data_IF_163926045849
#
_entry.id   IF_163926045849
#
_cell.length_a   1.000
_cell.length_b   1.000
_cell.length_c   1.000
_cell.angle_alpha   90.00
_cell.angle_beta   90.00
_cell.angle_gamma   90.00
#
_symmetry.space_group_name_H-M   'P 1'
#
loop_
_entity.id
_entity.type
_entity.pdbx_description
1 polymer ?
#
# COMPACT_ATOMS: atom_id res chain seq x y z
N UNK A 1 3.78 13.66 -30.37
CA UNK A 1 3.96 14.31 -29.50
C UNK A 1 3.23 14.42 -28.12
N UNK A 2 3.59 14.08 -26.92
CA UNK A 2 2.93 14.58 -25.36
C UNK A 2 3.08 16.12 -25.60
N UNK A 3 1.82 16.61 -25.48
CA UNK A 3 1.37 17.43 -25.14
C UNK A 3 1.95 18.27 -23.99
N UNK A 4 2.58 19.33 -23.07
CA UNK A 4 2.54 19.93 -22.30
C UNK A 4 1.21 19.62 -20.74
N UNK A 5 0.49 20.00 -21.83
CA UNK A 5 -0.99 19.37 -20.51
C UNK A 5 -0.61 17.98 -19.80
N UNK A 6 -0.47 17.23 -21.24
CA UNK A 6 -0.48 15.37 -20.92
C UNK A 6 0.87 15.80 -19.72
N UNK A 7 2.02 15.90 -20.05
CA UNK A 7 3.03 15.77 -19.23
C UNK A 7 2.94 16.47 -17.76
N UNK A 8 2.51 17.42 -17.57
CA UNK A 8 1.79 18.11 -16.06
C UNK A 8 0.60 17.41 -15.74
N UNK A 9 -0.10 16.62 -16.08
CA UNK A 9 -0.90 15.51 -15.49
C UNK A 9 -0.15 14.42 -15.12
N UNK A 10 0.55 14.08 -15.75
CA UNK A 10 1.40 13.04 -15.57
C UNK A 10 2.02 13.37 -14.18
N UNK A 11 2.90 14.21 -14.48
CA UNK A 11 3.60 14.58 -12.87
C UNK A 11 2.86 15.03 -12.23
N UNK A 12 1.53 15.51 -12.20
CA UNK A 12 0.72 15.99 -11.54
C UNK A 12 0.01 14.57 -10.35
N UNK A 13 -0.18 13.64 -11.59
CA UNK A 13 -1.08 12.35 -10.81
C UNK A 13 0.61 11.21 -10.13
N UNK A 14 1.71 11.48 -10.82
CA UNK A 14 2.70 10.65 -10.34
C UNK A 14 3.52 11.53 -8.72
N UNK A 15 2.93 12.60 -8.38
CA UNK A 15 3.54 13.61 -7.58
C UNK A 15 2.55 13.59 -6.19
N UNK A 16 0.98 13.67 -6.78
CA UNK A 16 0.01 13.56 -5.47
C UNK A 16 -0.34 12.96 -5.00
N UNK A 17 -0.12 11.05 -5.68
CA UNK A 17 -1.14 10.39 -5.07
C UNK A 17 0.16 9.81 -4.18
N UNK A 18 1.36 9.20 -4.42
CA UNK A 18 2.43 9.46 -3.56
C UNK A 18 2.59 10.00 -2.37
N UNK A 19 2.27 11.72 -2.47
CA UNK A 19 2.43 12.58 -2.00
C UNK A 19 1.19 12.39 -0.45
N UNK A 20 0.09 12.19 -0.96
CA UNK A 20 -0.96 11.93 -0.52
C UNK A 20 -0.89 10.52 0.40
N UNK A 21 -0.47 9.82 -0.10
CA UNK A 21 -0.14 8.48 0.72
C UNK A 21 1.21 8.65 1.89
N UNK A 22 2.09 9.19 1.54
CA UNK A 22 3.01 9.75 2.34
C UNK A 22 2.73 10.19 3.49
N UNK A 23 1.54 11.48 3.29
CA UNK A 23 1.43 12.30 4.03
C UNK A 23 0.34 11.44 5.27
N UNK A 24 -0.13 10.75 4.60
CA UNK A 24 -1.15 10.13 5.50
C UNK A 24 -0.64 9.28 6.34
N UNK A 25 0.58 8.28 5.75
CA UNK A 25 1.37 7.29 6.90
C UNK A 25 2.29 8.12 7.84
N UNK A 26 3.07 9.29 7.36
CA UNK A 26 3.55 10.00 8.15
C UNK A 26 2.90 10.35 9.21
N UNK A 27 1.42 10.86 9.10
CA UNK A 27 0.38 11.62 10.24
C UNK A 27 -0.03 10.49 11.47
N UNK A 28 -0.24 8.82 10.33
CA UNK A 28 -0.20 7.33 10.95
C UNK A 28 0.80 7.13 12.10
N UNK A 29 2.25 7.23 12.16
CA UNK A 29 3.42 7.51 12.31
C UNK A 29 3.35 8.27 13.48
N UNK A 30 3.27 9.71 13.53
CA UNK A 30 2.85 10.82 14.17
C UNK A 30 2.19 10.45 15.50
N UNK A 31 0.92 9.94 14.79
CA UNK A 31 -0.18 9.76 16.37
C UNK A 31 0.40 8.35 17.17
N UNK A 32 1.26 7.18 15.98
CA UNK A 32 1.63 6.22 16.65
C UNK A 32 2.33 6.69 17.96
N UNK A 33 3.65 7.37 17.27
CA UNK A 33 4.52 7.80 18.20
C UNK A 33 3.79 8.27 19.63
N UNK A 34 2.79 9.52 19.22
CA UNK A 34 1.96 9.93 20.88
C UNK A 34 1.08 8.90 21.55
N UNK A 35 0.53 8.08 21.23
CA UNK A 35 0.19 6.52 21.49
C UNK A 35 0.95 5.86 22.16
N UNK A 36 2.51 6.08 22.37
CA UNK A 36 3.40 5.62 23.35
C UNK A 36 4.32 4.62 22.92
N UNK A 37 3.77 4.18 21.31
CA UNK A 37 4.62 3.57 20.59
C UNK A 37 6.19 4.45 20.61
N UNK A 38 7.37 4.13 21.44
CA UNK A 38 8.41 4.49 20.74
C UNK A 38 9.14 4.02 20.13
N UNK A 39 8.99 2.53 19.01
CA UNK A 39 9.85 1.54 18.55
C UNK A 39 9.69 2.36 17.11
N UNK A 40 8.61 3.45 16.49
CA UNK A 40 8.32 3.46 15.31
C UNK A 40 9.65 4.10 14.47
N UNK A 41 10.15 5.12 15.60
CA UNK A 41 11.37 5.73 15.33
C UNK A 41 12.65 4.90 15.21
N UNK A 42 13.22 3.99 16.04
CA UNK A 42 14.16 3.78 16.38
C UNK A 42 14.21 2.57 14.92
N UNK A 43 13.48 1.65 14.38
CA UNK A 43 13.49 0.99 13.71
C UNK A 43 13.49 1.38 11.93
N UNK A 44 14.10 2.87 11.98
CA UNK A 44 14.52 3.31 10.89
C UNK A 44 13.58 3.51 9.47
N UNK A 45 11.65 3.44 10.05
CA UNK A 45 10.77 3.24 9.59
C UNK A 45 10.30 4.76 8.55
N UNK A 46 11.28 5.25 9.01
CA UNK A 46 11.89 7.17 7.82
C UNK A 46 12.93 6.95 7.04
N UNK A 47 12.86 5.98 6.82
CA UNK A 47 14.52 5.74 5.52
C UNK A 47 13.21 5.43 4.21
N UNK A 48 13.04 6.82 3.75
CA UNK A 48 13.30 6.97 2.39
C UNK A 48 13.35 5.84 1.50
N UNK A 49 12.61 5.21 1.06
CA UNK A 49 12.99 3.60 0.66
C UNK A 49 13.02 3.20 -0.31
N UNK A 50 14.10 3.47 -1.76
CA UNK A 50 14.62 3.38 -2.99
C UNK A 50 13.48 2.54 -3.84
N UNK A 51 12.22 1.69 -3.24
CA UNK A 51 11.85 0.45 -3.81
C UNK A 51 10.61 0.69 -3.46
N UNK A 52 9.69 0.55 -4.42
CA UNK A 52 8.31 0.75 -5.25
C UNK A 52 7.16 -0.11 -3.85
N UNK A 53 7.54 -0.16 -2.94
CA UNK A 53 6.69 -0.88 -1.87
C UNK A 53 5.57 -0.10 -0.96
N UNK A 54 6.01 1.32 -1.23
CA UNK A 54 4.93 2.69 -1.18
C UNK A 54 4.04 2.94 -1.94
N UNK A 55 4.41 2.24 -3.39
CA UNK A 55 3.60 2.58 -4.85
C UNK A 55 2.35 1.52 -4.37
N UNK A 56 2.32 0.92 -3.95
CA UNK A 56 0.86 -0.23 -3.46
C UNK A 56 0.21 0.50 -1.80
N UNK A 57 0.73 1.24 -1.13
CA UNK A 57 -0.36 1.89 -0.36
C UNK A 57 0.34 1.02 0.87
N UNK A 58 1.15 0.68 1.26
CA UNK A 58 1.27 -0.32 2.42
C UNK A 58 1.82 1.27 3.21
N UNK A 59 0.84 1.39 4.35
CA UNK A 59 0.84 2.21 5.55
C UNK A 59 2.38 1.48 6.20
N UNK A 60 3.06 2.18 6.63
CA UNK A 60 4.13 1.28 7.87
C UNK A 60 3.70 0.46 8.74
N UNK A 61 4.69 -0.61 8.59
CA UNK A 61 3.85 -1.70 9.54
C UNK A 61 3.61 -1.42 11.13
N UNK A 62 2.93 -0.37 11.26
CA UNK A 62 2.83 -0.05 12.80
C UNK A 62 2.01 -1.58 13.41
N UNK A 63 2.70 -1.76 14.52
CA UNK A 63 2.40 -3.37 15.19
C UNK A 63 1.57 -2.85 16.30
N UNK A 64 0.11 -2.52 15.84
CA UNK A 64 -1.12 -1.80 16.35
C UNK A 64 -1.40 -2.48 17.48
N UNK A 65 -0.76 -4.20 17.21
CA UNK A 65 -1.15 -4.94 18.85
C UNK A 65 -0.62 -4.58 19.81
N UNK A 66 0.60 -3.63 19.54
CA UNK A 66 1.51 -3.30 20.95
C UNK A 66 0.64 -2.04 21.20
N UNK A 67 -0.17 -2.13 20.72
CA UNK A 67 -0.82 0.13 21.41
C UNK A 67 -2.08 -0.63 22.25
N UNK A 68 -1.98 -0.53 23.54
CA UNK A 68 -2.89 -1.00 24.75
C UNK A 68 -4.01 -0.35 24.42
N UNK A 69 -4.44 0.53 24.16
CA UNK A 69 -5.68 1.29 24.05
C UNK A 69 -6.39 0.89 22.20
N UNK A 70 -7.90 0.19 22.10
CA UNK A 70 -8.27 0.00 21.53
C UNK A 70 -8.84 0.98 20.84
N UNK A 71 -9.10 2.85 21.69
CA UNK A 71 -8.84 3.87 20.78
C UNK A 71 -8.11 3.77 20.13
N UNK A 72 -7.24 4.17 20.09
CA UNK A 72 -5.97 4.12 19.50
C UNK A 72 -6.07 3.65 18.51
N UNK A 73 -5.85 1.80 18.31
CA UNK A 73 -6.12 1.24 17.54
C UNK A 73 -6.72 2.07 16.09
N UNK A 74 -7.67 2.64 16.77
CA UNK A 74 -8.83 3.04 15.46
C UNK A 74 -8.35 4.41 15.17
N UNK A 75 -7.93 5.33 16.39
CA UNK A 75 -7.63 6.58 15.39
C UNK A 75 -6.61 6.91 15.08
N UNK A 76 -5.57 5.88 14.73
CA UNK A 76 -4.40 5.94 13.90
C UNK A 76 -4.69 5.63 12.95
N UNK A 77 -5.54 4.35 12.18
CA UNK A 77 -5.65 4.30 10.61
C UNK A 77 -6.88 5.46 10.12
N UNK A 78 -7.84 5.88 11.25
CA UNK A 78 -8.62 7.03 11.05
C UNK A 78 -7.96 8.64 10.51
N UNK A 79 -6.58 8.37 10.88
CA UNK A 79 -6.18 9.77 10.76
C UNK A 79 -5.62 10.10 9.44
N UNK A 80 -5.16 9.20 8.84
CA UNK A 80 -5.30 8.46 7.00
C UNK A 80 -6.10 8.75 6.36
N UNK A 81 -7.31 8.63 6.65
CA UNK A 81 -8.70 8.92 6.06
C UNK A 81 -9.03 10.41 6.43
N UNK A 82 -8.99 10.79 7.72
CA UNK A 82 -9.16 12.09 7.80
C UNK A 82 -8.30 13.26 6.71
N UNK A 83 -6.54 12.38 6.70
CA UNK A 83 -5.75 13.73 5.61
C UNK A 83 -6.45 13.46 4.47
N UNK A 84 -6.56 12.03 3.97
CA UNK A 84 -7.26 12.34 2.81
C UNK A 84 -8.58 13.40 2.39
N UNK A 85 -9.50 12.88 3.11
CA UNK A 85 -10.97 13.70 3.19
C UNK A 85 -10.07 15.49 2.99
N UNK A 86 -9.18 16.12 4.07
CA UNK A 86 -8.26 17.30 3.78
C UNK A 86 -8.59 17.49 2.78
N UNK A 87 -7.20 16.67 2.01
CA UNK A 87 -6.91 17.11 0.83
C UNK A 87 -7.65 17.13 -0.47
N UNK A 88 -9.24 16.44 -0.40
CA UNK A 88 -10.06 16.60 -1.08
C UNK A 88 -10.79 17.74 -0.74
N UNK A 89 -11.20 18.04 0.52
CA UNK A 89 -11.76 19.65 0.64
C UNK A 89 -10.72 20.69 0.14
N UNK A 90 -9.12 19.78 0.06
CA UNK A 90 -8.38 21.23 -0.55
C UNK A 90 -8.97 21.78 -1.94
N UNK A 91 -8.36 20.48 -2.61
CA UNK A 91 -8.35 20.31 -4.11
C UNK A 91 -9.88 20.89 -4.92
N UNK A 92 -11.07 20.57 -3.77
CA UNK A 92 -12.34 21.03 -4.13
C UNK A 92 -12.79 22.50 -3.70
N UNK A 93 -11.94 22.67 -2.75
CA UNK A 93 -12.17 24.27 -2.22
C UNK A 93 -12.54 25.25 -3.58
N UNK A 94 -11.50 25.44 -4.25
CA UNK A 94 -11.73 26.63 -5.88
C UNK A 94 -13.18 26.61 -6.33
N UNK A 95 -13.46 25.52 -6.54
CA UNK A 95 -15.15 24.91 -7.41
C UNK A 95 -16.05 25.93 -6.21
N UNK A 96 -16.23 25.49 -4.85
CA UNK A 96 -17.31 25.92 -3.72
C UNK A 96 -16.98 27.44 -3.84
N UNK A 97 -15.81 28.07 -3.51
CA UNK A 97 -15.76 29.84 -3.64
C UNK A 97 -15.62 30.71 -5.06
N UNK A 98 -16.25 29.52 -6.00
CA UNK A 98 -16.44 30.11 -7.26
C UNK A 98 -15.09 30.18 -7.98
N UNK A 99 -14.01 30.52 -7.98
CA UNK A 99 -12.70 30.57 -8.27
C UNK A 99 -12.52 29.95 -9.78
N UNK A 100 -13.61 28.99 -9.91
CA UNK A 100 -13.33 27.77 -11.30
C UNK A 100 -14.27 28.18 -12.08
N UNK A 101 -15.71 29.20 -11.76
CA UNK A 101 -16.54 29.47 -12.25
C UNK A 101 -16.38 29.85 -13.74
N UNK A 102 -15.53 30.60 -14.01
CA UNK A 102 -15.30 31.06 -15.45
C UNK A 102 -14.36 30.10 -16.25
N UNK A 103 -13.99 28.66 -15.53
CA UNK A 103 -13.52 28.11 -16.32
C UNK A 103 -14.11 27.71 -18.34
N UNK A 104 -15.08 27.43 -18.44
CA UNK A 104 -15.89 27.74 -19.70
C UNK A 104 -15.56 28.23 -20.57
N UNK A 105 -15.46 29.54 -20.35
CA UNK A 105 -15.20 30.80 -21.19
C UNK A 105 -13.66 30.70 -21.63
N UNK A 106 -13.05 29.82 -21.06
CA UNK A 106 -11.75 29.92 -21.24
C UNK A 106 -11.38 28.88 -22.33
N UNK A 107 -12.05 27.51 -22.02
CA UNK A 107 -12.01 26.61 -23.01
C UNK A 107 -12.81 27.05 -24.30
N UNK A 108 -13.75 27.87 -24.37
CA UNK A 108 -14.51 28.28 -25.64
C UNK A 108 -13.33 29.34 -26.55
N UNK A 109 -12.86 29.79 -25.73
CA UNK A 109 -12.05 30.86 -26.18
C UNK A 109 -10.97 30.24 -26.18
N UNK A 110 -10.42 28.90 -25.95
CA UNK A 110 -9.15 28.23 -26.80
C UNK A 110 -10.03 27.87 -27.68
N UNK A 111 -10.41 26.63 -27.88
CA UNK A 111 -11.22 26.27 -28.83
C UNK A 111 -11.41 27.37 -30.30
N UNK A 112 -11.96 28.86 -30.46
CA UNK A 112 -12.09 29.58 -31.14
C UNK A 112 -11.01 30.25 -31.50
N UNK A 113 -10.13 30.38 -30.38
CA UNK A 113 -8.58 30.98 -30.85
C UNK A 113 -7.50 30.23 -31.78
N UNK A 114 -7.84 28.81 -31.54
CA UNK A 114 -7.22 27.46 -32.27
C UNK A 114 -7.88 27.41 -33.71
N UNK A 115 -8.93 27.77 -33.96
CA UNK A 115 -9.86 27.75 -34.84
C UNK A 115 -9.19 28.88 -36.09
N UNK A 116 -9.41 30.06 -35.46
CA UNK A 116 -8.81 31.32 -36.32
C UNK A 116 -7.42 31.24 -36.44
N UNK A 117 -6.43 30.96 -35.55
CA UNK A 117 -5.09 30.28 -35.97
C UNK A 117 -4.82 29.74 -36.76
N UNK A 118 -5.72 28.46 -36.83
CA UNK A 118 -5.42 26.96 -37.80
C UNK A 118 -5.70 27.96 -38.94
N UNK A 119 -6.76 29.18 -39.30
CA UNK A 119 -6.82 29.69 -40.72
C UNK A 119 -6.06 30.88 -40.73
N UNK A 120 -5.12 31.66 -40.17
CA UNK A 120 -4.57 32.27 -40.37
C UNK A 120 -2.91 32.43 -40.27
N UNK A 121 -2.62 30.50 -39.90
CA UNK A 121 -1.05 30.36 -40.54
C UNK A 121 -1.02 29.74 -41.55
N UNK A 122 -1.64 30.00 -42.37
CA UNK A 122 -1.48 29.66 -43.95
C UNK A 122 -0.54 31.21 -44.45
N UNK A 123 -0.18 31.99 -43.67
CA UNK A 123 0.37 33.01 -44.11
C UNK A 123 1.76 34.20 -43.59
N UNK A 124 2.39 33.87 -42.26
CA UNK A 124 3.24 34.23 -42.21
C UNK A 124 2.99 33.75 -40.40
N UNK A 125 4.64 33.60 -40.58
CA UNK A 125 5.46 33.17 -39.15
C UNK A 125 6.23 34.61 -38.95
N UNK A 126 5.58 35.15 -37.52
CA UNK A 126 6.65 36.09 -36.94
C UNK A 126 6.39 36.25 -35.38
N UNK A 127 5.15 36.59 -35.17
CA UNK A 127 5.00 37.56 -33.80
C UNK A 127 3.99 36.75 -32.84
N UNK A 128 4.10 36.87 -31.50
CA UNK A 128 3.39 35.80 -30.84
C UNK A 128 3.96 34.87 -29.56
N UNK A 129 5.02 34.82 -29.02
CA UNK A 129 5.94 34.42 -28.39
C UNK A 129 5.25 34.18 -26.90
N UNK A 130 4.84 35.13 -26.31
CA UNK A 130 4.86 34.79 -24.66
C UNK A 130 3.45 35.53 -23.73
N UNK A 131 2.75 35.80 -24.51
CA UNK A 131 1.28 35.97 -24.01
C UNK A 131 0.16 34.60 -23.65
N UNK A 132 -0.03 33.73 -24.18
CA UNK A 132 -0.78 32.98 -24.69
C UNK A 132 -0.36 31.51 -23.59
N UNK A 133 1.04 31.71 -22.87
CA UNK A 133 1.19 30.11 -21.77
C UNK A 133 0.63 30.58 -20.36
N UNK A 134 0.22 31.78 -20.07
CA UNK A 134 -0.07 32.18 -19.01
C UNK A 134 -1.57 32.00 -18.94
N UNK A 135 -2.24 32.30 -19.89
CA UNK A 135 -3.77 31.76 -20.17
C UNK A 135 -3.53 30.03 -20.08
N UNK A 136 -3.63 29.59 -21.09
CA UNK A 136 -3.29 28.08 -21.39
C UNK A 136 -3.15 27.81 -19.75
N UNK A 137 -1.93 28.02 -19.50
CA UNK A 137 -1.84 27.09 -18.07
C UNK A 137 -3.04 26.98 -17.06
N UNK A 138 -3.67 28.08 -17.08
CA UNK A 138 -5.18 28.02 -15.76
C UNK A 138 -6.15 27.61 -16.72
N UNK A 139 -6.47 27.37 -17.98
CA UNK A 139 -7.55 26.57 -18.29
C UNK A 139 -7.36 24.86 -18.03
N UNK A 140 -5.63 24.41 -18.10
CA UNK A 140 -5.94 22.94 -17.78
C UNK A 140 -6.05 22.53 -16.61
N UNK A 141 -5.89 24.10 -15.32
CA UNK A 141 -5.64 23.44 -14.16
C UNK A 141 -6.93 22.78 -13.70
N UNK A 142 -8.37 23.26 -14.21
CA UNK A 142 -9.08 23.09 -13.46
C UNK A 142 -10.22 22.03 -13.42
N UNK A 143 -9.97 21.23 -14.74
CA UNK A 143 -9.74 20.32 -15.39
C UNK A 143 -9.03 19.07 -14.50
N UNK A 144 -7.99 19.08 -14.49
CA UNK A 144 -6.91 18.41 -13.62
C UNK A 144 -7.40 18.29 -12.34
N UNK A 145 -7.09 19.01 -11.35
CA UNK A 145 -8.15 19.56 -10.27
C UNK A 145 -9.26 18.84 -10.14
N UNK A 146 -10.64 18.89 -10.90
CA UNK A 146 -11.81 18.23 -11.12
C UNK A 146 -11.41 16.77 -10.88
N UNK A 147 -10.68 16.18 -12.03
CA UNK A 147 -10.52 14.64 -11.75
C UNK A 147 -9.58 13.85 -10.52
N UNK A 148 -8.76 14.86 -9.96
CA UNK A 148 -8.10 14.79 -9.20
C UNK A 148 -9.13 14.61 -7.66
N UNK A 149 -9.88 15.86 -7.61
CA UNK A 149 -10.79 15.69 -6.63
C UNK A 149 -11.71 14.09 -6.89
N UNK A 150 -12.17 13.48 -7.94
CA UNK A 150 -12.69 12.42 -8.25
C UNK A 150 -12.03 11.31 -7.77
N UNK A 151 -10.60 11.38 -8.59
CA UNK A 151 -9.69 9.74 -8.31
C UNK A 151 -9.65 10.09 -6.31
N UNK A 152 -9.54 11.22 -6.12
CA UNK A 152 -9.63 11.16 -4.23
C UNK A 152 -10.49 10.50 -3.58
N UNK A 153 -11.76 11.05 -4.11
CA UNK A 153 -12.65 10.76 -3.47
C UNK A 153 -13.41 9.22 -3.81
N UNK A 154 -13.14 8.76 -4.58
CA UNK A 154 -13.10 7.11 -5.15
C UNK A 154 -12.26 6.05 -3.84
N UNK A 155 -10.82 7.04 -4.07
CA UNK A 155 -9.97 6.56 -3.16
C UNK A 155 -10.43 6.32 -1.92
N UNK A 156 -11.00 7.22 -1.38
CA UNK A 156 -11.29 7.30 0.17
C UNK A 156 -12.42 6.30 0.42
N UNK A 157 -13.39 6.74 -0.85
CA UNK A 157 -14.90 5.64 -0.36
C UNK A 157 -14.29 4.02 -0.51
N UNK A 158 -12.99 3.59 -1.21
CA UNK A 158 -12.34 2.41 -0.98
C UNK A 158 -11.70 1.91 0.37
N UNK A 159 -11.04 3.32 0.41
CA UNK A 159 -10.39 2.95 1.99
C UNK A 159 -11.17 3.66 3.28
N UNK A 160 -12.30 3.48 2.86
CA UNK A 160 -13.44 3.61 4.00
C UNK A 160 -14.28 2.29 4.23
N UNK A 161 -14.07 0.91 3.31
CA UNK A 161 -14.22 -0.10 3.44
C UNK A 161 -14.00 -1.51 4.32
N UNK A 162 -14.89 -1.49 5.44
CA UNK A 162 -14.74 -2.35 6.35
C UNK A 162 -14.20 -3.97 5.83
N UNK A 163 -13.02 -4.14 5.02
CA UNK A 163 -12.43 -5.04 4.48
C UNK A 163 -10.63 -4.96 4.89
N UNK A 164 -10.36 -6.20 5.33
CA UNK A 164 -9.27 -6.54 5.44
C UNK A 164 -8.33 -6.22 4.59
N UNK A 165 -7.54 -5.60 5.30
CA UNK A 165 -6.26 -4.45 4.08
C UNK A 165 -6.66 -3.34 4.33
N UNK A 166 -8.01 -2.70 3.88
CA UNK A 166 -8.11 -1.46 4.18
C UNK A 166 -8.53 -0.75 5.70
N UNK A 167 -7.93 0.76 5.72
CA UNK A 167 -7.72 1.81 7.06
C UNK A 167 -9.04 1.68 7.05
N UNK A 168 -10.41 1.52 6.40
CA UNK A 168 -11.84 1.39 6.99
C UNK A 168 -12.00 0.34 7.94
N UNK A 169 -11.47 -1.08 7.72
CA UNK A 169 -11.05 -2.48 8.58
C UNK A 169 -10.30 -2.07 9.64
N UNK A 170 -9.27 -1.74 9.70
CA UNK A 170 -8.62 -0.80 10.92
C UNK A 170 -9.06 -0.27 11.68
N UNK A 171 -9.81 0.58 10.89
CA UNK A 171 -10.37 1.33 12.13
C UNK A 171 -11.38 0.45 13.27
N UNK A 172 -12.48 -0.04 12.55
CA UNK A 172 -13.30 -0.71 13.24
C UNK A 172 -13.20 -2.50 13.82
N UNK A 173 -11.59 -2.48 13.73
CA UNK A 173 -11.29 -4.44 13.65
C UNK A 173 -10.86 -4.36 15.41
N UNK A 174 -10.62 -3.32 16.00
CA UNK A 174 -10.16 -3.24 17.54
C UNK A 174 -11.92 -3.56 18.41
N UNK A 175 -12.60 -3.13 17.34
CA UNK A 175 -14.10 -3.13 18.05
C UNK A 175 -14.86 -5.01 17.16
N UNK A 176 -14.49 -5.51 16.75
CA UNK A 176 -14.87 -6.94 16.55
C UNK A 176 -14.78 -7.98 17.42
N UNK A 177 -15.71 -8.70 17.73
CA UNK A 177 -15.49 -9.82 18.31
C UNK A 177 -13.78 -10.89 17.70
N UNK A 178 -13.10 -11.54 18.90
CA UNK A 178 -11.84 -11.96 18.47
C UNK A 178 -12.26 -13.36 17.41
N UNK A 179 -12.99 -13.82 17.29
CA UNK A 179 -13.81 -15.19 16.05
C UNK A 179 -13.74 -14.35 15.14
N UNK A 180 -14.20 -13.09 14.77
CA UNK A 180 -14.41 -12.21 13.57
C UNK A 180 -12.83 -11.87 12.98
N UNK A 181 -12.63 -11.70 13.95
CA UNK A 181 -10.62 -11.30 13.29
C UNK A 181 -10.22 -12.60 12.95
N UNK A 182 -10.04 -13.26 13.86
CA UNK A 182 -9.21 -14.04 13.59
C UNK A 182 -9.59 -15.05 12.19
N UNK A 183 -10.38 -15.16 11.72
CA UNK A 183 -11.55 -15.44 10.13
C UNK A 183 -11.11 -14.77 9.10
N UNK A 184 -11.30 -13.53 9.64
CA UNK A 184 -10.46 -12.52 8.70
C UNK A 184 -9.18 -12.48 9.04
N UNK A 185 -8.47 -12.81 9.67
CA UNK A 185 -6.54 -12.69 9.84
C UNK A 185 -6.51 -13.73 8.51
N UNK A 186 -5.41 -13.40 7.49
CA UNK A 186 -5.11 -14.26 6.66
C UNK A 186 -5.77 -14.26 5.37
N UNK A 187 -7.35 -14.10 5.37
CA UNK A 187 -7.75 -13.40 4.42
C UNK A 187 -8.02 -12.74 3.66
N UNK A 188 -6.42 -11.49 3.79
CA UNK A 188 -6.09 -10.67 3.27
C UNK A 188 -5.77 -10.37 1.82
N UNK A 189 -5.39 -11.31 0.96
CA UNK A 189 -5.07 -11.67 -0.29
C UNK A 189 -5.83 -12.11 -1.36
N UNK A 190 -7.60 -12.52 -0.67
CA UNK A 190 -8.95 -12.64 -1.62
C UNK A 190 -9.31 -11.17 -1.44
N UNK A 191 -9.16 -10.22 -0.19
CA UNK A 191 -9.77 -8.81 -0.64
C UNK A 191 -8.83 -7.78 -1.21
N UNK A 192 -7.43 -8.43 -1.41
CA UNK A 192 -6.46 -7.72 -2.58
C UNK A 192 -7.09 -8.33 -3.98
N UNK A 193 -7.24 -9.14 -4.61
CA UNK A 193 -7.75 -10.74 -5.40
C UNK A 193 -8.87 -9.88 -6.10
N UNK A 194 -9.95 -9.29 -5.11
CA UNK A 194 -10.70 -8.57 -4.71
C UNK A 194 -11.37 -7.37 -5.43
N UNK A 195 -10.53 -6.51 -4.94
CA UNK A 195 -10.27 -5.30 -5.64
C UNK A 195 -9.73 -5.40 -6.71
N UNK A 196 -8.68 -5.60 -6.86
CA UNK A 196 -8.00 -5.96 -8.27
C UNK A 196 -8.73 -6.50 -9.21
N UNK A 197 -9.64 -7.49 -8.95
CA UNK A 197 -11.33 -7.54 -9.95
C UNK A 197 -11.78 -6.75 -10.10
N UNK A 198 -12.20 -5.60 -8.94
CA UNK A 198 -13.19 -4.78 -9.31
C UNK A 198 -12.53 -3.62 -9.83
N UNK A 199 -11.22 -2.91 -9.63
CA UNK A 199 -11.22 -1.83 -10.60
C UNK A 199 -10.38 -2.92 -11.89
N UNK A 200 -10.12 -4.32 -12.16
CA UNK A 200 -10.10 -4.37 -13.59
C UNK A 200 -11.38 -4.72 -14.33
N UNK A 201 -12.60 -5.09 -13.27
CA UNK A 201 -13.78 -5.14 -14.20
C UNK A 201 -14.02 -3.73 -14.19
N UNK A 202 -13.65 -2.54 -13.40
CA UNK A 202 -14.16 -1.32 -13.97
C UNK A 202 -13.70 -0.63 -15.25
N UNK A 203 -11.95 -1.63 -15.36
CA UNK A 203 -11.23 -0.95 -16.40
C UNK A 203 -12.36 -1.66 -17.67
N UNK A 204 -12.28 -3.12 -17.50
CA UNK A 204 -13.36 -3.55 -18.67
C UNK A 204 -14.71 -3.41 -18.96
N UNK A 205 -15.44 -2.91 -17.96
CA UNK A 205 -17.08 -2.79 -17.60
C UNK A 205 -17.50 -1.39 -17.57
N UNK A 206 -16.82 -0.67 -18.50
CA UNK A 206 -17.47 0.90 -18.29
C UNK A 206 -17.55 1.45 -16.67
N UNK A 207 -16.09 1.50 -16.42
CA UNK A 207 -15.12 2.84 -15.83
C UNK A 207 -16.23 3.83 -15.28
N UNK A 208 -16.47 4.64 -16.10
CA UNK A 208 -18.10 5.15 -16.17
C UNK A 208 -18.52 5.09 -14.80
N UNK A 209 -19.19 4.04 -14.83
CA UNK A 209 -20.46 3.46 -13.40
C UNK A 209 -20.18 4.08 -12.23
N UNK A 210 -18.83 3.72 -11.42
CA UNK A 210 -18.17 3.95 -10.30
C UNK A 210 -17.44 5.36 -10.10
N UNK A 211 -17.13 5.96 -11.38
CA UNK A 211 -16.81 6.86 -11.35
C UNK A 211 -17.77 8.32 -11.50
N UNK A 212 -18.97 7.77 -12.39
CA UNK A 212 -20.38 8.74 -12.39
C UNK A 212 -20.90 8.59 -10.96
N UNK A 213 -20.78 7.58 -10.08
CA UNK A 213 -21.00 7.92 -8.70
C UNK A 213 -19.87 9.08 -7.83
N UNK A 214 -18.48 8.76 -8.00
CA UNK A 214 -17.78 9.86 -7.57
C UNK A 214 -18.20 11.19 -8.05
N UNK A 215 -18.33 11.37 -9.34
CA UNK A 215 -18.50 12.32 -9.95
C UNK A 215 -19.71 13.20 -9.44
N UNK A 216 -20.69 12.55 -9.64
CA UNK A 216 -22.22 12.69 -8.63
C UNK A 216 -21.79 13.22 -7.19
N UNK A 217 -21.45 12.81 -6.35
CA UNK A 217 -20.87 12.77 -5.61
C UNK A 217 -20.23 14.26 -5.28
N UNK A 218 -19.11 14.21 -5.83
CA UNK A 218 -18.63 15.71 -6.44
C UNK A 218 -19.21 16.94 -6.91
N UNK A 219 -20.28 16.73 -7.70
CA UNK A 219 -21.08 17.52 -8.11
C UNK A 219 -21.93 18.16 -7.12
N UNK A 220 -22.87 16.93 -6.39
CA UNK A 220 -23.67 17.78 -5.69
C UNK A 220 -23.12 17.86 -4.09
N UNK A 221 -22.63 17.40 -3.49
CA UNK A 221 -22.16 17.93 -2.57
C UNK A 221 -20.42 19.00 -2.49
N UNK A 222 -20.02 18.85 -3.50
CA UNK A 222 -18.73 19.59 -3.72
C UNK A 222 -18.88 20.61 -4.46
N UNK A 223 -20.14 20.83 -5.57
CA UNK A 223 -19.92 22.04 -6.46
C UNK A 223 -19.07 21.78 -7.65
N UNK A 224 -18.14 20.32 -8.05
CA UNK A 224 -17.81 20.21 -8.91
C UNK A 224 -18.11 19.93 -10.27
N UNK A 225 -18.42 20.45 -11.43
CA UNK A 225 -18.83 20.76 -12.77
C UNK A 225 -18.69 19.11 -13.19
N UNK A 226 -19.96 18.60 -13.66
CA UNK A 226 -19.68 17.27 -14.19
C UNK A 226 -19.18 17.89 -15.45
N UNK A 227 -19.04 18.87 -16.29
CA UNK A 227 -18.76 18.78 -17.33
C UNK A 227 -17.10 19.10 -17.12
N UNK A 228 -16.68 19.90 -16.23
CA UNK A 228 -15.11 19.82 -15.89
C UNK A 228 -14.65 18.75 -15.19
N UNK A 229 -15.45 17.49 -14.64
CA UNK A 229 -14.88 15.92 -14.07
C UNK A 229 -14.65 15.52 -15.57
N UNK A 230 -16.10 15.27 -16.76
CA UNK A 230 -16.07 14.21 -17.54
C UNK A 230 -14.97 15.01 -18.85
N UNK A 231 -14.38 16.89 -18.95
CA UNK A 231 -13.36 17.10 -19.48
C UNK A 231 -12.18 16.75 -19.84
N UNK A 232 -11.86 16.29 -18.34
CA UNK A 232 -10.70 15.73 -17.48
C UNK A 232 -10.06 14.48 -17.56
N UNK A 233 -11.64 13.65 -17.81
CA UNK A 233 -11.50 12.40 -17.93
C UNK A 233 -11.20 12.13 -19.47
N UNK A 234 -11.73 12.56 -20.54
CA UNK A 234 -11.35 12.54 -22.09
C UNK A 234 -10.04 12.90 -22.39
N UNK A 235 -9.78 13.81 -21.27
CA UNK A 235 -7.91 14.21 -21.59
C UNK A 235 -7.02 13.46 -20.78
N UNK A 236 -7.68 12.19 -19.98
CA UNK A 236 -7.13 11.32 -19.29
C UNK A 236 -6.87 10.06 -19.67
N UNK A 237 -8.22 9.66 -20.81
CA UNK A 237 -8.56 8.73 -21.31
C UNK A 237 -7.34 8.79 -22.41
N UNK A 238 -7.29 9.22 -23.34
CA UNK A 238 -6.45 9.58 -24.83
C UNK A 238 -5.10 9.57 -24.09
N UNK A 239 -4.87 9.63 -22.38
CA UNK A 239 -2.82 9.23 -22.12
C UNK A 239 -3.22 7.61 -21.15
N UNK A 240 -3.94 7.22 -20.75
CA UNK A 240 -3.80 5.72 -20.13
C UNK A 240 -3.90 5.06 -21.33
N UNK A 241 -4.74 4.68 -22.43
CA UNK A 241 -4.30 4.36 -23.60
C UNK A 241 -2.67 4.04 -23.96
N UNK A 242 -2.11 5.25 -23.49
CA UNK A 242 -0.62 4.98 -24.23
C UNK A 242 0.33 4.82 -23.09
N UNK A 243 0.10 4.39 -21.65
CA UNK A 243 1.28 4.87 -20.75
C UNK A 243 0.65 3.37 -19.61
N UNK A 244 -0.61 2.89 -20.12
CA UNK A 244 -1.29 1.84 -18.61
C UNK A 244 -1.04 0.64 -19.72
N UNK A 245 -0.61 0.13 -20.64
CA UNK A 245 -0.82 -1.38 -21.46
C UNK A 245 0.54 -1.84 -20.73
N UNK A 246 1.74 -1.23 -20.85
CA UNK A 246 3.15 -1.72 -20.71
C UNK A 246 3.58 -1.91 -19.03
N UNK A 247 3.11 -1.09 -18.33
CA UNK A 247 3.65 -0.67 -16.97
C UNK A 247 2.80 -1.22 -15.95
N UNK A 248 1.41 -1.60 -16.12
CA UNK A 248 0.47 -2.59 -15.74
C UNK A 248 0.90 -3.73 -15.86
N UNK A 249 0.49 -4.37 -17.31
CA UNK A 249 1.40 -5.60 -17.78
C UNK A 249 2.61 -6.02 -16.78
N UNK A 250 3.70 -5.39 -16.99
CA UNK A 250 4.90 -5.58 -16.21
C UNK A 250 4.94 -5.69 -14.42
N UNK A 251 3.84 -4.67 -14.06
CA UNK A 251 3.35 -4.98 -12.31
C UNK A 251 2.26 -5.84 -12.05
N UNK A 252 1.93 -6.57 -12.97
CA UNK A 252 0.92 -7.41 -12.39
C UNK A 252 0.88 -9.10 -13.11
N UNK A 253 2.06 -9.07 -14.24
CA UNK A 253 2.24 -10.33 -14.92
C UNK A 253 4.26 -10.85 -14.40
N UNK A 254 4.65 -8.71 -14.62
CA UNK A 254 6.16 -9.47 -14.13
C UNK A 254 6.23 -8.54 -12.51
N UNK A 255 5.35 -9.03 -11.56
CA UNK A 255 6.02 -7.68 -10.36
C UNK A 255 7.55 -8.01 -9.76
N UNK A 256 8.08 -6.74 -9.64
CA UNK A 256 9.51 -6.84 -9.59
C UNK A 256 9.78 -7.47 -8.08
N UNK A 257 10.19 -8.77 -8.96
CA UNK A 257 10.81 -10.04 -8.00
C UNK A 257 10.10 -10.15 -6.42
N UNK A 258 9.11 -10.04 -5.95
CA UNK A 258 8.96 -9.51 -4.57
C UNK A 258 8.74 -11.12 -4.48
N UNK A 259 9.64 -11.58 -3.71
CA UNK A 259 9.74 -13.30 -3.68
C UNK A 259 8.30 -12.87 -2.60
N UNK A 260 7.18 -13.13 -2.92
CA UNK A 260 6.21 -13.84 -2.37
C UNK A 260 6.17 -15.14 -2.23
N UNK A 261 6.70 -15.69 -2.57
CA UNK A 261 7.39 -16.98 -1.89
C UNK A 261 7.57 -16.64 -0.28
N UNK A 262 7.00 -17.22 0.80
CA UNK A 262 6.21 -18.97 0.85
C UNK A 262 5.10 -19.33 1.30
N UNK A 263 3.84 -19.62 1.05
CA UNK A 263 3.41 -20.80 1.34
C UNK A 263 3.77 -22.03 2.03
N UNK A 264 5.16 -22.08 2.47
CA UNK A 264 6.01 -22.90 2.74
C UNK A 264 5.95 -23.86 4.01
N UNK A 265 5.31 -25.02 4.28
CA UNK A 265 5.46 -25.57 5.48
C UNK A 265 6.95 -25.97 5.88
N UNK A 266 7.36 -25.32 7.15
CA UNK A 266 8.87 -26.01 7.26
C UNK A 266 8.60 -26.39 8.38
N UNK A 267 9.73 -27.33 8.55
CA UNK A 267 9.95 -28.51 9.82
C UNK A 267 10.81 -27.59 10.42
N UNK A 268 10.59 -27.36 11.68
CA UNK A 268 11.65 -26.97 13.26
C UNK A 268 11.58 -27.90 14.46
N UNK A 269 12.24 -27.72 15.17
CA UNK A 269 12.46 -28.62 16.32
C UNK A 269 11.58 -27.90 17.73
N UNK A 270 10.82 -28.56 18.27
CA UNK A 270 9.71 -28.10 19.13
C UNK A 270 10.52 -28.89 20.78
N UNK A 271 10.32 -28.34 21.87
CA UNK A 271 10.95 -29.31 23.15
C UNK A 271 9.25 -28.95 23.53
N UNK A 272 9.23 -30.77 24.35
CA UNK A 272 7.76 -30.69 24.57
C UNK A 272 6.04 -30.24 24.18
N UNK A 273 6.40 -30.72 22.62
CA UNK A 273 5.10 -30.64 22.03
C UNK A 273 3.86 -31.03 22.76
N UNK A 274 2.79 -30.06 22.22
CA UNK A 274 1.49 -30.61 23.34
C UNK A 274 1.20 -30.70 24.49
N UNK A 275 2.42 -29.53 25.38
CA UNK A 275 2.13 -30.19 26.74
C UNK A 275 2.24 -27.89 26.88
N UNK A 276 2.01 -27.35 28.06
CA UNK A 276 1.86 -26.49 28.46
C UNK A 276 3.11 -25.41 28.56
N UNK A 277 3.88 -26.62 28.63
CA UNK A 277 5.74 -25.33 28.41
C UNK A 277 6.17 -26.26 27.25
N UNK A 278 5.68 -26.12 26.30
CA UNK A 278 6.09 -25.73 24.47
C UNK A 278 6.84 -24.96 24.22
N UNK A 279 7.59 -25.31 24.02
CA UNK A 279 9.17 -23.95 23.35
C UNK A 279 9.79 -24.24 21.99
N UNK A 280 10.04 -23.37 21.22
CA UNK A 280 11.19 -23.84 19.87
C UNK A 280 12.28 -23.77 20.27
N UNK A 281 13.31 -24.50 20.06
CA UNK A 281 14.57 -24.84 19.65
C UNK A 281 15.96 -23.70 19.46
N UNK A 282 16.11 -23.05 20.31
CA UNK A 282 16.99 -21.59 19.03
C UNK A 282 18.69 -22.41 19.50
N UNK A 283 19.39 -21.44 18.23
CA UNK A 283 20.74 -21.98 18.64
C UNK A 283 21.72 -20.50 18.58
N UNK A 284 22.77 -20.73 19.53
CA UNK A 284 23.20 -19.58 20.00
C UNK A 284 24.25 -19.31 18.40
N UNK A 285 24.43 -18.49 18.07
CA UNK A 285 25.23 -18.23 17.26
C UNK A 285 26.32 -17.25 17.15
N UNK A 286 27.62 -17.22 16.63
CA UNK A 286 28.92 -16.49 17.01
C UNK A 286 28.62 -15.21 17.71
N UNK A 287 27.67 -14.50 16.92
CA UNK A 287 27.04 -13.24 16.97
C UNK A 287 26.42 -12.97 18.09
N UNK A 288 26.27 -14.07 18.97
CA UNK A 288 25.39 -14.07 20.20
C UNK A 288 23.60 -13.59 20.17
N UNK A 289 23.62 -13.76 18.80
CA UNK A 289 21.66 -13.86 19.06
C UNK A 289 21.29 -15.52 18.68
N UNK A 290 20.41 -15.40 19.57
CA UNK A 290 19.41 -17.10 19.23
C UNK A 290 18.92 -17.15 18.15
N UNK A 291 19.06 -18.22 17.39
CA UNK A 291 18.57 -18.46 15.77
C UNK A 291 17.73 -19.39 15.72
N UNK A 292 16.34 -19.67 15.31
CA UNK A 292 15.50 -20.09 14.87
C UNK A 292 16.24 -21.01 13.63
N UNK A 293 15.90 -22.45 13.71
CA UNK A 293 16.39 -23.22 12.55
C UNK A 293 15.17 -23.65 11.69
N UNK A 294 15.12 -23.31 10.66
CA UNK A 294 13.86 -23.63 9.40
C UNK A 294 13.92 -24.76 8.47
N UNK A 295 13.61 -25.74 8.83
CA UNK A 295 14.10 -26.60 7.56
C UNK A 295 12.83 -27.38 6.48
N UNK A 296 13.66 -27.02 5.39
CA UNK A 296 12.62 -27.29 3.95
C UNK A 296 12.23 -28.78 4.09
N UNK A 297 12.97 -29.61 4.55
CA UNK A 297 12.52 -31.10 4.64
C UNK A 297 12.63 -32.00 5.89
N UNK A 298 11.77 -32.73 5.80
CA UNK A 298 11.64 -33.36 7.18
C UNK A 298 12.87 -34.44 7.47
N UNK A 299 13.40 -35.27 6.42
CA UNK A 299 14.95 -35.78 6.88
C UNK A 299 16.12 -34.99 7.05
N UNK A 300 16.26 -33.92 6.70
CA UNK A 300 17.30 -33.06 7.14
C UNK A 300 17.02 -32.69 8.52
N UNK A 301 15.73 -32.32 8.78
CA UNK A 301 15.74 -32.19 10.73
C UNK A 301 15.51 -32.80 11.48
N UNK A 302 14.98 -34.28 11.00
CA UNK A 302 15.76 -35.26 11.64
C UNK A 302 17.11 -35.49 12.29
N UNK A 303 17.74 -35.63 10.92
CA UNK A 303 19.19 -36.16 10.87
C UNK A 303 19.62 -35.18 12.07
N UNK A 304 19.12 -33.56 12.10
CA UNK A 304 19.81 -32.22 12.92
C UNK A 304 19.30 -33.01 14.59
N UNK A 305 17.67 -33.19 14.92
CA UNK A 305 17.45 -34.27 15.77
C UNK A 305 18.29 -35.13 16.26
N UNK A 306 18.77 -35.95 15.33
CA UNK A 306 19.76 -36.93 15.80
C UNK A 306 20.76 -36.86 16.17
N UNK A 307 21.72 -36.08 15.85
CA UNK A 307 23.34 -34.83 15.93
C UNK A 307 23.07 -34.11 17.50
N UNK A 308 21.65 -33.75 17.67
CA UNK A 308 21.27 -33.08 18.95
C UNK A 308 21.07 -34.01 20.26
N UNK A 309 20.84 -34.65 19.51
CA UNK A 309 20.66 -36.53 20.48
C UNK A 309 21.87 -37.23 21.00
N UNK A 310 23.13 -37.02 19.88
CA UNK A 310 23.96 -37.53 19.90
C UNK A 310 24.76 -36.57 21.25
N UNK A 311 24.32 -35.15 21.33
CA UNK A 311 24.98 -33.95 22.12
C UNK A 311 24.30 -33.89 23.36
N UNK A 312 23.95 -35.43 23.89
CA UNK A 312 22.80 -35.15 25.47
C UNK A 312 21.68 -34.04 25.68
N UNK A 313 21.03 -33.56 24.11
CA UNK A 313 20.02 -32.75 23.91
C UNK A 313 18.94 -33.72 23.36
N UNK A 314 18.08 -34.77 24.60
CA UNK A 314 16.73 -34.92 24.37
C UNK A 314 15.63 -34.27 24.60
N UNK A 315 14.04 -34.92 24.02
CA UNK A 315 13.37 -34.41 24.04
C UNK A 315 12.63 -33.32 23.35
N UNK A 316 13.30 -33.55 21.93
CA UNK A 316 13.14 -32.42 20.95
C UNK A 316 11.85 -33.26 19.61
N UNK A 317 11.13 -32.52 19.45
CA UNK A 317 10.23 -33.20 18.28
C UNK A 317 10.56 -32.65 17.15
N UNK A 318 10.42 -33.08 16.13
CA UNK A 318 10.10 -32.31 14.59
C UNK A 318 8.90 -32.19 14.14
N UNK A 319 8.29 -30.98 14.17
CA UNK A 319 6.88 -30.53 13.59
C UNK A 319 6.56 -29.78 12.39
N UNK A 320 5.85 -29.88 12.18
CA UNK A 320 5.45 -29.17 10.50
C UNK A 320 4.77 -27.70 11.34
N UNK A 321 5.23 -26.85 10.77
CA UNK A 321 4.94 -25.65 10.98
C UNK A 321 4.75 -24.56 9.97
N UNK A 322 4.03 -23.67 9.75
CA UNK A 322 3.79 -22.34 8.73
C UNK A 322 5.02 -21.62 9.13
N UNK A 323 5.99 -21.69 8.15
CA UNK A 323 7.37 -20.79 7.93
C UNK A 323 7.18 -18.83 8.46
N UNK A 324 5.90 -18.64 8.62
CA UNK A 324 5.03 -17.39 9.04
C UNK A 324 4.85 -17.53 10.54
N UNK A 325 4.33 -18.42 10.97
CA UNK A 325 4.23 -18.23 12.15
C UNK A 325 5.79 -18.39 13.15
N UNK A 326 6.39 -19.40 12.07
CA UNK A 326 8.02 -19.60 13.07
C UNK A 326 8.40 -17.95 12.84
N UNK A 327 8.78 -17.43 12.03
CA UNK A 327 9.06 -16.11 11.80
C UNK A 327 8.65 -15.11 12.30
N UNK A 328 7.32 -14.75 12.76
CA UNK A 328 6.51 -14.11 13.66
C UNK A 328 7.01 -14.31 15.14
N UNK A 329 6.90 -15.22 15.58
CA UNK A 329 7.29 -16.11 16.89
C UNK A 329 8.94 -15.53 16.80
N UNK A 330 9.47 -15.94 16.07
CA UNK A 330 10.86 -15.36 16.42
C UNK A 330 11.31 -14.23 16.39
N UNK A 331 10.75 -12.78 15.50
CA UNK A 331 11.00 -11.49 15.43
C UNK A 331 9.69 -11.21 16.95
N UNK A 332 9.38 -11.71 17.26
CA UNK A 332 8.37 -11.05 18.57
C UNK A 332 9.46 -11.57 19.74
N UNK A 333 10.20 -12.37 19.89
CA UNK A 333 11.07 -12.81 20.85
C UNK A 333 12.49 -12.02 20.44
N UNK A 334 12.90 -11.17 19.67
CA UNK A 334 14.49 -10.97 19.36
C UNK A 334 14.96 -11.71 18.37
N UNK A 335 14.70 -13.31 18.12
CA UNK A 335 15.45 -13.93 17.86
C UNK A 335 15.80 -13.88 16.21
N UNK A 336 16.87 -14.35 15.43
CA UNK A 336 16.86 -14.63 13.80
C UNK A 336 16.27 -15.91 13.53
N UNK A 337 15.77 -15.90 12.67
CA UNK A 337 15.34 -17.37 11.37
C UNK A 337 16.29 -17.48 9.94
N UNK A 338 17.27 -18.50 10.38
CA UNK A 338 17.58 -19.13 9.33
C UNK A 338 16.82 -20.59 8.74
N UNK A 339 16.43 -20.53 7.52
CA UNK A 339 15.91 -21.42 6.49
C UNK A 339 17.14 -22.36 5.85
N UNK A 340 17.21 -23.37 6.22
CA UNK A 340 18.12 -24.79 5.84
C UNK A 340 17.28 -25.29 4.54
N UNK A 341 17.71 -25.06 3.37
CA UNK A 341 17.65 -25.86 2.17
C UNK A 341 17.67 -27.58 1.66
N UNK A 342 16.66 -27.75 1.33
CA UNK A 342 16.54 -29.39 1.21
C UNK A 342 18.22 -29.80 1.07
N UNK A 343 18.63 -30.92 1.37
CA UNK A 343 19.88 -31.69 1.42
C UNK A 343 20.98 -30.71 1.97
N UNK A 344 21.12 -29.24 2.56
CA UNK A 344 22.17 -28.98 3.40
C UNK A 344 22.08 -29.35 4.81
N UNK A 345 23.61 -30.00 4.94
CA UNK A 345 23.96 -30.59 6.15
C UNK A 345 24.18 -29.19 7.10
N UNK A 346 23.80 -28.88 8.50
CA UNK A 346 23.97 -28.09 8.98
C UNK A 346 24.90 -28.69 10.62
N UNK A 347 25.86 -28.76 10.93
CA UNK A 347 26.03 -28.61 12.55
C UNK A 347 25.88 -28.25 13.28
N UNK A 348 25.45 -28.09 14.63
CA UNK A 348 25.01 -27.86 15.94
C UNK A 348 26.42 -26.80 16.57
N UNK A 349 25.63 -25.70 17.07
CA UNK A 349 26.83 -24.44 17.20
C UNK A 349 27.07 -25.26 18.74
N UNK A 350 28.85 -24.90 18.94
CA UNK A 350 29.45 -25.40 19.92
C UNK A 350 28.67 -25.00 21.21
N UNK A 351 28.35 -23.82 21.60
CA UNK A 351 27.25 -23.25 22.56
C UNK A 351 25.88 -23.72 22.39
N UNK A 352 24.99 -24.47 23.42
CA UNK A 352 23.93 -23.85 23.16
C UNK A 352 23.56 -23.13 23.99
N UNK A 353 22.70 -22.53 23.48
CA UNK A 353 21.65 -21.44 24.17
C UNK A 353 20.48 -22.08 24.63
N UNK A 354 19.87 -21.20 25.98
CA UNK A 354 18.89 -21.78 27.01
C UNK A 354 17.41 -21.91 25.72
N UNK A 355 16.42 -22.55 26.56
CA UNK A 355 15.18 -22.27 26.22
C UNK A 355 14.10 -21.38 26.31
N UNK A 356 13.74 -20.87 25.13
CA UNK A 356 12.63 -19.73 25.11
C UNK A 356 10.96 -21.18 24.78
N UNK A 357 10.33 -20.52 25.89
CA UNK A 357 9.08 -21.06 26.04
C UNK A 357 7.89 -20.37 25.18
N UNK A 358 6.80 -21.23 24.42
CA UNK A 358 5.56 -20.57 23.81
C UNK A 358 4.87 -20.18 25.17
N UNK A 359 5.50 -18.69 25.36
CA UNK A 359 3.19 -17.99 26.21
C UNK A 359 2.34 -17.55 25.19
#
# INVERSE_FOLDING_TARGET
MLNIASILLIISFILLLPTVFYISGLTQACLAYLAGDNLAIEKGYFSFPSNLRFAFGRSPEIDLIRIRSRIWRSIIPLSGLVMIALFILAISSPFWLGLADNWEIGAQFVEKTAREEAMMKFESLEWRALEPVTKWQINFLWPILAIMAGYLILLFLLLLLPLPGFSGYAVISPWLPASLQNYLAGKEHLFGLFVIAVVASLYFSDLPSLFKISANIANDQLKIPISAVREGMELTKGYLSYVWPPFIWSLVFNPPILSFTHPGQVFILLMNPHSSNEGIYTTLHADGRNTVLMFENFDDANSYNDLLSQKDLKGLSVEKINRWEVERFSRNQGHMTKLIKAGTQVEPAENNAETDFLR
#
